data_IF_393481808545
#
_entry.id   IF_393481808545
#
_cell.length_a   1.000
_cell.length_b   1.000
_cell.length_c   1.000
_cell.angle_alpha   90.00
_cell.angle_beta   90.00
_cell.angle_gamma   90.00
#
_symmetry.space_group_name_H-M   'P 1'
#
loop_
_entity.id
_entity.type
_entity.pdbx_description
1 polymer ?
#
# COMPACT_ATOMS: atom_id res chain seq x y z
N UNK A 1 -11.76 4.04 16.99
CA UNK A 1 -10.67 4.88 16.28
C UNK A 1 -10.13 4.44 14.69
N UNK A 2 -9.95 5.10 14.07
CA UNK A 2 -9.71 5.14 12.93
C UNK A 2 -8.37 5.25 12.34
N UNK A 3 -7.63 3.62 12.26
CA UNK A 3 -6.41 3.42 12.38
C UNK A 3 -6.27 3.73 11.46
N UNK A 4 -5.83 4.92 10.35
CA UNK A 4 -5.32 5.66 9.31
C UNK A 4 -4.02 5.47 9.16
N UNK A 5 -3.69 4.87 7.72
CA UNK A 5 -2.46 5.19 7.55
C UNK A 5 -1.16 6.10 8.44
N UNK A 6 0.36 5.72 8.52
CA UNK A 6 0.75 7.03 8.73
C UNK A 6 0.76 8.13 8.27
N UNK A 7 1.15 9.27 8.12
CA UNK A 7 1.55 10.31 7.49
C UNK A 7 2.39 10.03 6.15
N UNK A 8 3.40 9.01 7.03
CA UNK A 8 4.72 8.92 5.97
C UNK A 8 4.12 7.36 4.91
N UNK A 9 3.04 6.56 5.71
CA UNK A 9 2.36 5.53 4.63
C UNK A 9 2.06 6.03 3.92
N UNK A 10 1.10 6.88 4.21
CA UNK A 10 -0.24 8.09 3.54
C UNK A 10 0.70 8.50 2.09
N UNK A 11 2.07 8.92 2.24
CA UNK A 11 2.52 9.83 1.43
C UNK A 11 3.32 8.83 0.10
N UNK A 12 3.86 7.45 0.93
CA UNK A 12 4.48 6.31 0.18
C UNK A 12 3.16 6.11 -0.84
N UNK A 13 1.92 5.42 -0.55
CA UNK A 13 0.82 5.03 -0.99
C UNK A 13 0.80 5.90 -2.32
N UNK A 14 0.64 7.23 -2.06
CA UNK A 14 -0.05 8.41 -3.37
C UNK A 14 0.81 7.79 -4.15
N UNK A 15 2.50 8.62 -3.20
CA UNK A 15 3.34 8.12 -4.85
C UNK A 15 3.20 7.17 -5.34
N UNK A 16 3.05 5.76 -4.99
CA UNK A 16 3.27 4.52 -5.72
C UNK A 16 1.88 4.15 -6.78
N UNK A 17 0.98 4.84 -6.17
CA UNK A 17 -0.42 5.17 -6.67
C UNK A 17 -0.32 6.03 -7.74
N UNK A 18 0.48 7.22 -7.47
CA UNK A 18 0.73 8.06 -8.61
C UNK A 18 1.69 7.91 -9.47
N UNK A 19 2.71 7.14 -9.59
CA UNK A 19 3.86 6.35 -10.43
C UNK A 19 2.97 5.20 -11.35
N UNK A 20 1.89 4.45 -10.82
CA UNK A 20 0.91 3.68 -11.33
C UNK A 20 0.53 3.77 -12.08
N UNK A 21 -0.16 5.34 -12.21
CA UNK A 21 -1.52 6.23 -12.93
C UNK A 21 -2.88 6.21 -12.25
N UNK A 22 -3.30 7.33 -12.86
CA UNK A 22 -4.82 7.51 -12.46
C UNK A 22 -5.73 6.36 -11.82
N UNK A 23 -6.21 5.71 -12.22
CA UNK A 23 -6.74 4.45 -11.84
C UNK A 23 -6.21 4.09 -10.55
N UNK A 24 -4.89 4.26 -10.25
CA UNK A 24 -4.38 3.77 -8.69
C UNK A 24 -4.42 4.59 -7.51
N UNK A 25 -4.33 5.64 -8.40
CA UNK A 25 -4.80 6.58 -7.63
C UNK A 25 -5.81 7.58 -7.23
N UNK A 26 -7.11 6.92 -8.13
CA UNK A 26 -8.42 6.98 -7.00
C UNK A 26 -8.71 6.04 -6.41
N UNK A 27 -7.51 4.76 -6.49
CA UNK A 27 -7.73 4.01 -5.50
C UNK A 27 -7.54 3.89 -3.87
N UNK A 28 -6.37 5.00 -3.83
CA UNK A 28 -5.99 5.70 -2.52
C UNK A 28 -6.57 6.68 -2.02
N UNK A 29 -7.43 7.05 -2.80
CA UNK A 29 -8.72 8.47 -2.54
C UNK A 29 -9.86 7.76 -1.58
N UNK A 30 -10.22 6.66 -2.75
CA UNK A 30 -11.13 5.32 -1.83
C UNK A 30 -10.51 4.78 -0.65
N UNK A 31 -9.26 4.75 -0.42
CA UNK A 31 -8.85 4.19 1.15
C UNK A 31 -8.65 5.57 2.09
N UNK A 32 -8.84 6.44 1.58
CA UNK A 32 -8.89 7.42 2.54
C UNK A 32 -10.52 7.43 3.24
N UNK A 33 -11.28 7.62 2.51
CA UNK A 33 -12.97 7.07 2.45
C UNK A 33 -13.55 6.06 3.27
N UNK A 34 -12.57 5.02 2.90
CA UNK A 34 -13.09 3.97 3.60
C UNK A 34 -13.99 2.96 2.87
N UNK A 35 -13.94 3.53 1.64
CA UNK A 35 -14.98 2.85 0.42
C UNK A 35 -14.73 1.76 -0.53
N UNK A 36 -13.04 1.11 -0.60
CA UNK A 36 -12.88 0.46 -1.00
C UNK A 36 -13.35 -1.19 -0.82
N UNK A 37 -13.41 -1.79 -1.74
CA UNK A 37 -13.76 -2.91 -1.90
C UNK A 37 -12.46 -4.28 -1.38
N UNK A 38 -12.84 -5.12 -1.30
CA UNK A 38 -11.76 -6.74 -0.91
C UNK A 38 -11.28 -6.41 -2.58
N UNK A 39 -11.62 -6.62 -3.35
CA UNK A 39 -10.83 -6.51 -4.78
C UNK A 39 -9.56 -5.03 -5.26
N UNK A 40 -10.49 -4.35 -4.47
CA UNK A 40 -9.82 -3.08 -4.91
C UNK A 40 -8.28 -2.83 -4.07
N UNK A 41 -8.56 -3.64 -2.35
CA UNK A 41 -7.36 -3.89 -1.76
C UNK A 41 -6.46 -4.53 -1.73
N UNK A 42 -7.31 -5.77 -2.69
CA UNK A 42 -5.99 -6.85 -3.38
C UNK A 42 -5.29 -5.95 -4.75
N UNK A 43 -5.87 -5.31 -5.26
CA UNK A 43 -5.11 -4.21 -6.24
C UNK A 43 -3.76 -3.18 -5.77
N UNK A 44 -4.06 -3.29 -4.60
CA UNK A 44 -3.21 -2.10 -3.86
C UNK A 44 -2.01 -2.50 -2.78
N UNK A 45 -2.36 -3.80 -2.86
CA UNK A 45 -1.74 -4.78 -1.96
C UNK A 45 -0.53 -5.79 -3.08
N UNK A 46 -1.47 -5.75 -4.66
CA UNK A 46 0.10 -6.25 -5.79
C UNK A 46 0.78 -4.94 -6.03
N UNK A 47 0.01 -3.70 -6.06
CA UNK A 47 0.97 -2.85 -6.40
C UNK A 47 2.13 -2.43 -5.41
N UNK A 48 1.83 -2.34 -4.18
CA UNK A 48 2.94 -2.65 -2.99
C UNK A 48 4.10 -3.70 -3.12
N UNK A 49 3.13 -4.93 -3.47
CA UNK A 49 4.32 -6.37 -3.47
C UNK A 49 5.41 -5.88 -4.56
N UNK A 50 4.69 -5.40 -5.86
CA UNK A 50 5.35 -5.54 -7.02
C UNK A 50 6.71 -4.15 -6.67
N UNK A 51 6.16 -3.17 -5.88
CA UNK A 51 7.25 -2.30 -5.80
C UNK A 51 8.34 -2.97 -5.19
N UNK A 52 8.00 -3.84 -4.05
CA UNK A 52 8.86 -4.32 -3.11
C UNK A 52 9.98 -5.34 -3.77
N UNK A 53 8.96 -6.40 -4.52
CA UNK A 53 10.06 -6.94 -5.72
C UNK A 53 11.07 -6.30 -6.20
N UNK A 54 10.90 -5.35 -6.93
CA UNK A 54 11.61 -4.79 -7.99
C UNK A 54 12.86 -3.42 -6.87
N UNK A 55 12.34 -3.00 -6.21
CA UNK A 55 12.83 -1.75 -5.55
C UNK A 55 13.19 -2.29 -4.05
N UNK A 56 12.90 -2.64 -3.36
CA UNK A 56 12.57 -3.22 -1.87
C UNK A 56 13.45 -4.09 -1.34
N UNK A 57 14.05 -4.97 -2.45
CA UNK A 57 15.02 -6.33 -1.90
C UNK A 57 16.42 -5.85 -2.44
N UNK A 58 17.39 -6.25 -1.60
CA UNK A 58 18.76 -6.29 -1.78
C UNK A 58 18.51 -6.94 -2.91
N UNK A 59 20.45 -7.40 -3.21
CA UNK A 59 20.98 -8.74 -4.04
C UNK A 59 21.42 -9.69 -3.20
N UNK A 60 21.56 -9.27 -1.68
CA UNK A 60 21.63 -10.15 -0.38
C UNK A 60 20.43 -11.44 -0.56
N UNK A 61 19.26 -10.73 -1.29
CA UNK A 61 17.67 -11.19 -1.44
C UNK A 61 17.11 -10.29 0.54
N UNK A 62 17.59 -9.72 1.06
CA UNK A 62 17.18 -9.01 2.05
C UNK A 62 16.56 -7.97 1.51
N UNK A 63 15.54 -7.22 2.65
CA UNK A 63 14.43 -6.30 2.35
C UNK A 63 15.60 -5.06 2.94
N UNK A 64 15.53 -4.00 1.62
CA UNK A 64 16.19 -2.83 1.97
C UNK A 64 15.57 -1.44 3.12
N UNK A 65 15.75 -0.55 3.87
CA UNK A 65 14.81 0.25 4.72
C UNK A 65 13.80 0.67 3.82
N UNK A 66 13.63 0.54 2.55
CA UNK A 66 12.91 1.12 1.49
C UNK A 66 11.59 -0.04 1.51
N UNK A 67 12.33 -1.37 1.30
CA UNK A 67 11.83 -2.43 1.35
C UNK A 67 10.36 -3.02 3.16
N UNK A 68 11.28 -2.17 3.96
CA UNK A 68 10.79 -2.67 4.93
C UNK A 68 9.51 -1.46 5.43
N UNK A 69 9.36 -0.45 4.91
CA UNK A 69 8.44 0.37 4.99
C UNK A 69 7.13 -0.22 4.51
N UNK A 70 7.32 -0.89 2.87
CA UNK A 70 6.22 -1.27 2.17
C UNK A 70 5.95 -2.42 2.66
N UNK A 71 6.60 -3.30 3.18
CA UNK A 71 5.76 -3.94 4.29
C UNK A 71 4.77 -3.54 4.98
N UNK A 72 5.57 -3.03 6.22
CA UNK A 72 4.46 -2.17 7.16
C UNK A 72 2.98 -1.52 6.14
N UNK A 73 3.41 -0.65 5.21
CA UNK A 73 2.35 0.01 4.30
C UNK A 73 1.28 -1.02 3.81
N UNK A 74 2.06 -2.21 3.47
CA UNK A 74 1.50 -3.51 3.12
C UNK A 74 0.63 -4.19 4.06
N UNK A 75 0.99 -4.60 5.34
CA UNK A 75 0.25 -4.88 6.24
C UNK A 75 -1.23 -3.84 6.47
N UNK A 76 -0.22 -2.40 6.98
CA UNK A 76 -1.60 -1.66 7.30
C UNK A 76 -3.17 -1.64 6.14
N UNK A 77 -2.40 -1.82 4.71
CA UNK A 77 -3.84 -1.96 4.03
C UNK A 77 -4.47 -2.81 4.00
N UNK A 78 -3.38 -4.32 4.10
CA UNK A 78 -4.37 -5.63 4.09
C UNK A 78 -5.09 -5.65 5.39
N UNK A 79 -5.00 -4.81 6.69
CA UNK A 79 -5.84 -5.14 7.95
C UNK A 79 -7.01 -4.50 7.95
N UNK A 80 -7.54 -3.61 6.62
CA UNK A 80 -8.34 -3.01 6.55
C UNK A 80 -9.50 -4.09 5.49
N UNK A 81 -8.66 -5.07 5.11
CA UNK A 81 -9.67 -6.23 4.59
C UNK A 81 -10.33 -7.01 6.25
N UNK A 82 -9.99 -7.15 7.34
CA UNK A 82 -10.36 -7.85 8.59
C UNK A 82 -11.50 -6.88 9.41
N UNK A 83 -12.00 -5.39 8.80
CA UNK A 83 -12.95 -4.66 9.65
C UNK A 83 -14.31 -4.44 8.84
N UNK A 84 -14.45 -5.08 7.26
CA UNK A 84 -15.78 -4.71 6.63
C UNK A 84 -16.79 -6.35 7.17
N UNK A 85 -16.42 -6.19 9.05
CA UNK A 85 -17.57 -6.76 9.35
C UNK A 85 -18.07 -6.23 10.04
#
# INVERSE_FOLDING_TARGET
MSWVLTSAQWQLLVALCFLAGEFKLALAEKLLHGSLSSSEIDELCELISNEFMMNGIEESFEPNSYGLELELLLDAVNRRRGQAR
#
